data_IF_317378592755
#
_entry.id   IF_317378592755
#
_cell.length_a   1.000
_cell.length_b   1.000
_cell.length_c   1.000
_cell.angle_alpha   90.00
_cell.angle_beta   90.00
_cell.angle_gamma   90.00
#
_symmetry.space_group_name_H-M   'P 1'
#
loop_
_entity.id
_entity.type
_entity.pdbx_description
1 polymer ?
#
# COMPACT_ATOMS: atom_id res chain seq x y z
N UNK A 1 -5.30 -58.69 -28.40
CA UNK A 1 -5.38 -59.35 -27.28
C UNK A 1 -6.41 -58.27 -26.31
N UNK A 2 -7.30 -58.06 -26.72
CA UNK A 2 -8.38 -56.98 -25.44
C UNK A 2 -8.19 -56.90 -23.86
N UNK A 3 -8.02 -56.13 -23.30
CA UNK A 3 -8.60 -55.77 -21.94
C UNK A 3 -9.05 -54.13 -21.33
N UNK A 4 -10.28 -53.72 -22.04
CA UNK A 4 -11.10 -53.61 -21.12
C UNK A 4 -10.94 -52.76 -20.15
N UNK A 5 -11.44 -51.72 -20.66
CA UNK A 5 -11.90 -50.25 -19.77
C UNK A 5 -13.17 -50.59 -19.00
N UNK A 6 -12.75 -50.15 -17.20
CA UNK A 6 -14.38 -50.54 -16.80
C UNK A 6 -13.23 -50.34 -15.40
N UNK A 7 -13.00 -49.72 -14.64
CA UNK A 7 -13.12 -49.43 -12.85
C UNK A 7 -12.86 -47.97 -12.46
N UNK A 8 -14.36 -47.46 -12.61
CA UNK A 8 -14.84 -46.48 -11.79
C UNK A 8 -15.92 -46.67 -10.55
N UNK A 9 -14.86 -47.57 -9.73
CA UNK A 9 -15.58 -47.67 -7.91
C UNK A 9 -16.20 -46.49 -8.06
N UNK A 10 -17.89 -47.11 -8.27
CA UNK A 10 -18.83 -46.26 -7.38
C UNK A 10 -18.85 -46.57 -6.28
N UNK A 11 -18.62 -46.46 -4.97
CA UNK A 11 -19.37 -46.70 -3.64
C UNK A 11 -20.81 -46.46 -4.06
N UNK A 12 -21.81 -47.16 -3.36
CA UNK A 12 -23.20 -46.77 -3.24
C UNK A 12 -23.07 -46.49 -1.73
N UNK A 13 -24.05 -45.25 -1.78
CA UNK A 13 -23.81 -44.80 -0.65
C UNK A 13 -25.05 -45.59 0.73
N UNK A 14 -24.59 -45.86 1.83
CA UNK A 14 -24.61 -46.68 3.17
C UNK A 14 -26.46 -46.07 2.94
N UNK A 15 -27.41 -46.98 3.13
CA UNK A 15 -28.47 -46.58 3.50
C UNK A 15 -29.58 -46.27 4.78
N UNK A 16 -28.51 -45.84 5.91
CA UNK A 16 -28.48 -45.72 7.08
C UNK A 16 -28.33 -44.50 7.62
N UNK A 17 -27.63 -43.46 7.08
CA UNK A 17 -27.11 -42.43 7.28
C UNK A 17 -28.04 -40.89 6.55
N UNK A 18 -29.12 -40.53 7.54
CA UNK A 18 -30.01 -39.50 7.14
C UNK A 18 -28.82 -38.09 6.71
N UNK A 19 -29.27 -37.47 5.83
CA UNK A 19 -28.09 -36.67 5.32
C UNK A 19 -28.58 -35.02 6.48
N UNK A 20 -27.68 -34.86 7.34
CA UNK A 20 -27.76 -33.91 8.11
C UNK A 20 -27.17 -32.29 7.37
N UNK A 21 -28.21 -31.90 7.48
CA UNK A 21 -27.88 -30.59 7.06
C UNK A 21 -27.11 -30.05 8.02
N UNK A 22 -25.66 -29.53 7.97
CA UNK A 22 -24.58 -28.34 8.34
C UNK A 22 -25.04 -27.04 7.76
N UNK A 23 -25.21 -26.33 9.45
CA UNK A 23 -25.54 -25.04 9.43
C UNK A 23 -24.16 -24.39 8.35
N UNK A 24 -24.47 -23.16 8.00
CA UNK A 24 -23.16 -22.43 7.04
C UNK A 24 -22.16 -21.72 7.78
N UNK A 25 -22.55 -21.73 9.61
CA UNK A 25 -21.21 -21.64 9.83
C UNK A 25 -20.68 -22.73 10.50
N UNK A 26 -21.21 -23.98 10.93
CA UNK A 26 -20.51 -25.49 10.53
C UNK A 26 -19.42 -25.59 9.14
N UNK A 27 -20.14 -25.29 8.28
CA UNK A 27 -19.55 -25.65 7.07
C UNK A 27 -18.44 -24.80 6.81
N UNK A 28 -17.97 -23.41 6.96
CA UNK A 28 -16.71 -23.04 7.10
C UNK A 28 -15.87 -23.07 8.04
N UNK A 29 -16.46 -23.71 9.70
CA UNK A 29 -15.50 -24.49 10.36
C UNK A 29 -14.63 -25.14 9.85
N UNK A 30 -15.60 -26.65 9.44
CA UNK A 30 -15.17 -27.64 8.56
C UNK A 30 -14.28 -27.30 7.61
N UNK A 31 -14.64 -26.07 6.62
CA UNK A 31 -13.50 -25.94 5.76
C UNK A 31 -12.44 -25.71 6.13
N UNK A 32 -12.32 -24.51 7.16
CA UNK A 32 -11.11 -23.50 7.92
C UNK A 32 -10.42 -25.21 8.97
N UNK A 33 -10.54 -26.15 9.17
CA UNK A 33 -10.43 -27.09 10.06
C UNK A 33 -9.59 -28.49 8.88
N UNK A 34 -10.18 -28.49 7.74
CA UNK A 34 -9.81 -29.23 6.26
C UNK A 34 -8.40 -27.86 6.30
N UNK A 35 -8.60 -27.36 5.85
CA UNK A 35 -7.22 -26.37 5.51
C UNK A 35 -5.91 -26.39 6.30
N UNK A 36 -6.41 -26.32 7.96
CA UNK A 36 -5.44 -26.53 9.33
C UNK A 36 -4.56 -27.59 8.81
N UNK A 37 -5.38 -28.75 8.45
CA UNK A 37 -4.83 -30.45 8.21
C UNK A 37 -4.10 -30.24 7.03
N UNK A 38 -4.94 -29.95 6.28
CA UNK A 38 -3.95 -29.67 4.71
C UNK A 38 -2.22 -29.02 5.04
N UNK A 39 -2.28 -27.93 5.69
CA UNK A 39 -1.10 -27.38 6.14
C UNK A 39 -0.46 -28.20 6.62
N UNK A 40 -0.52 -29.14 7.85
CA UNK A 40 -0.20 -29.40 8.33
C UNK A 40 0.58 -30.68 7.87
N UNK A 41 -0.07 -31.40 7.40
CA UNK A 41 0.29 -32.20 6.42
C UNK A 41 1.23 -31.85 5.10
N UNK A 42 1.45 -30.83 4.64
CA UNK A 42 2.25 -30.43 3.88
C UNK A 42 3.39 -30.24 4.32
N UNK A 43 3.50 -29.37 6.17
CA UNK A 43 4.31 -29.40 7.06
C UNK A 43 4.92 -30.57 7.25
N UNK A 44 4.51 -31.77 7.64
CA UNK A 44 5.11 -32.50 7.68
C UNK A 44 5.59 -33.36 6.93
N UNK A 45 4.73 -33.28 5.86
CA UNK A 45 5.49 -33.41 4.58
C UNK A 45 6.98 -33.08 4.74
N UNK A 46 7.10 -31.70 4.54
CA UNK A 46 8.17 -30.84 4.12
C UNK A 46 9.23 -30.89 4.91
N UNK A 47 8.77 -31.78 6.35
CA UNK A 47 9.45 -32.11 7.77
C UNK A 47 10.01 -33.92 7.34
N UNK A 48 9.56 -34.22 6.43
CA UNK A 48 10.04 -35.98 6.31
C UNK A 48 11.18 -35.67 4.94
N UNK A 49 10.66 -34.37 3.83
CA UNK A 49 11.79 -34.43 3.02
C UNK A 49 12.77 -34.01 4.02
N UNK A 50 13.17 -32.69 4.49
CA UNK A 50 14.22 -32.27 5.35
C UNK A 50 14.68 -33.26 6.07
N UNK A 51 13.78 -34.60 6.82
CA UNK A 51 14.54 -35.92 7.43
C UNK A 51 15.05 -36.56 6.50
N UNK A 52 14.72 -36.84 5.15
CA UNK A 52 15.42 -37.30 4.29
C UNK A 52 16.72 -36.73 3.57
N UNK A 53 16.71 -35.30 3.54
CA UNK A 53 18.16 -34.29 3.43
C UNK A 53 19.52 -34.33 4.66
N UNK A 54 18.53 -35.21 6.14
CA UNK A 54 19.34 -35.32 7.26
C UNK A 54 20.27 -36.30 7.08
N UNK A 55 20.44 -37.52 6.16
CA UNK A 55 21.06 -38.21 6.39
C UNK A 55 22.89 -38.11 5.59
N UNK A 56 22.61 -36.97 5.77
CA UNK A 56 24.27 -36.76 5.13
C UNK A 56 24.92 -35.85 5.56
N UNK A 57 24.82 -36.07 7.42
CA UNK A 57 26.03 -35.15 8.29
C UNK A 57 27.75 -36.20 8.49
N UNK A 58 28.65 -35.82 8.65
CA UNK A 58 29.38 -36.95 9.67
C UNK A 58 29.25 -36.53 11.17
N UNK A 59 28.44 -38.04 12.25
CA UNK A 59 29.01 -37.93 13.28
C UNK A 59 30.30 -37.54 13.79
N UNK A 60 30.37 -36.09 14.94
CA UNK A 60 31.17 -36.05 15.74
C UNK A 60 30.87 -36.63 16.81
N UNK A 61 31.77 -37.64 16.88
CA UNK A 61 32.09 -38.26 18.38
C UNK A 61 32.36 -37.63 19.28
N UNK A 62 31.96 -37.35 20.36
CA UNK A 62 32.94 -37.23 22.18
C UNK A 62 33.51 -38.01 22.03
N UNK A 63 34.97 -38.02 22.26
CA UNK A 63 36.24 -38.55 23.02
C UNK A 63 36.21 -37.79 24.40
N UNK A 64 35.65 -38.10 25.24
CA UNK A 64 36.93 -37.73 26.91
C UNK A 64 38.19 -38.52 26.36
N UNK A 65 38.90 -37.74 26.62
CA UNK A 65 40.52 -38.65 27.49
C UNK A 65 41.19 -37.25 28.21
N UNK A 66 40.94 -37.42 29.56
CA UNK A 66 42.00 -36.92 30.26
C UNK A 66 43.52 -37.25 29.96
N UNK A 67 44.50 -36.66 30.21
CA UNK A 67 45.90 -36.82 30.42
C UNK A 67 46.57 -35.51 30.67
N UNK A 68 46.99 -34.98 31.66
CA UNK A 68 48.33 -34.36 32.34
C UNK A 68 48.90 -34.29 31.34
N UNK A 69 49.87 -33.26 31.41
CA UNK A 69 51.14 -33.00 31.86
C UNK A 69 51.96 -31.40 31.82
N UNK A 70 52.35 -31.39 32.84
CA UNK A 70 53.16 -30.10 33.06
C UNK A 70 53.93 -29.58 31.82
N UNK A 71 54.21 -28.16 32.11
CA UNK A 71 55.83 -27.29 31.98
C UNK A 71 55.81 -26.80 30.62
N UNK A 72 56.16 -25.63 30.26
CA UNK A 72 57.17 -24.84 30.18
C UNK A 72 57.16 -23.89 29.06
N UNK A 73 58.08 -22.57 29.93
CA UNK A 73 57.67 -21.84 29.25
C UNK A 73 58.17 -21.49 27.96
N UNK A 74 58.08 -20.53 26.90
CA UNK A 74 58.67 -19.74 25.91
C UNK A 74 57.89 -19.09 24.83
N UNK A 75 57.58 -17.68 24.67
CA UNK A 75 58.00 -16.76 23.61
C UNK A 75 56.30 -16.14 23.16
N UNK A 76 56.12 -15.27 23.54
CA UNK A 76 55.01 -14.86 23.25
C UNK A 76 55.23 -13.51 22.03
N UNK A 77 55.84 -13.82 20.59
CA UNK A 77 56.02 -13.61 19.97
C UNK A 77 55.83 -14.05 18.62
N UNK A 78 54.62 -15.15 18.72
CA UNK A 78 54.38 -15.79 17.20
C UNK A 78 53.12 -16.17 16.79
N UNK A 79 51.87 -15.50 18.22
CA UNK A 79 50.45 -15.88 18.58
C UNK A 79 50.02 -14.44 17.54
N UNK A 80 50.77 -13.64 17.52
CA UNK A 80 50.06 -12.17 17.09
C UNK A 80 49.97 -12.41 15.38
N UNK A 81 50.83 -13.02 14.88
CA UNK A 81 50.96 -12.97 13.23
C UNK A 81 50.07 -14.14 13.03
N UNK A 82 49.75 -15.54 13.78
CA UNK A 82 49.02 -16.35 13.48
C UNK A 82 47.41 -15.71 13.62
N UNK A 83 46.99 -15.14 14.76
CA UNK A 83 45.63 -14.37 14.99
C UNK A 83 45.20 -13.38 13.94
N UNK A 84 46.75 -13.08 13.26
CA UNK A 84 46.14 -12.04 11.83
C UNK A 84 45.63 -12.20 10.91
N UNK A 85 46.52 -13.55 10.41
CA UNK A 85 45.98 -14.55 9.95
C UNK A 85 45.01 -15.09 9.32
N UNK A 86 44.16 -15.77 10.68
CA UNK A 86 43.03 -16.20 10.48
C UNK A 86 42.12 -15.08 10.24
N UNK A 87 42.23 -14.09 10.94
CA UNK A 87 41.18 -13.01 11.27
C UNK A 87 41.48 -12.26 9.43
N UNK A 88 42.16 -12.53 8.91
CA UNK A 88 42.25 -12.14 7.02
C UNK A 88 41.69 -13.40 6.49
N UNK A 89 41.43 -14.68 7.03
CA UNK A 89 41.10 -15.60 6.26
C UNK A 89 39.54 -15.34 6.83
N UNK A 90 39.23 -15.38 7.90
CA UNK A 90 37.68 -15.37 8.02
C UNK A 90 36.98 -13.78 7.75
N UNK A 91 37.74 -12.86 7.43
CA UNK A 91 37.31 -11.60 6.35
C UNK A 91 36.92 -11.74 4.75
N UNK A 92 38.20 -12.96 4.34
CA UNK A 92 37.55 -12.99 3.33
C UNK A 92 36.70 -14.35 2.83
N UNK A 93 36.56 -15.22 3.89
CA UNK A 93 35.34 -16.14 3.75
C UNK A 93 34.33 -14.75 3.75
N UNK A 94 34.12 -14.38 4.74
CA UNK A 94 32.97 -13.24 5.01
C UNK A 94 32.50 -12.52 3.45
N UNK A 95 33.67 -12.36 2.89
CA UNK A 95 33.37 -11.66 1.50
C UNK A 95 33.04 -12.75 0.63
N UNK A 96 33.62 -13.17 0.39
CA UNK A 96 33.08 -14.61 -0.53
C UNK A 96 31.88 -15.08 -0.36
N UNK A 97 31.31 -15.05 1.22
CA UNK A 97 29.74 -15.27 1.28
C UNK A 97 29.02 -14.32 0.81
N UNK A 98 29.68 -12.71 1.32
CA UNK A 98 28.90 -11.82 0.41
C UNK A 98 28.63 -11.68 -1.15
N UNK A 99 29.98 -12.18 -1.40
CA UNK A 99 29.48 -12.13 -3.56
C UNK A 99 28.72 -13.04 -3.74
N UNK A 100 28.60 -14.30 -3.06
CA UNK A 100 27.97 -15.47 -3.19
C UNK A 100 26.02 -14.90 -3.21
N UNK A 101 25.96 -14.19 -2.27
CA UNK A 101 24.92 -13.67 -1.80
C UNK A 101 24.66 -12.79 -2.56
N UNK A 102 25.14 -11.92 -3.39
CA UNK A 102 25.05 -10.73 -4.37
C UNK A 102 24.92 -11.29 -5.67
N UNK A 103 25.61 -13.03 -6.12
CA UNK A 103 25.18 -13.57 -7.08
C UNK A 103 23.85 -14.42 -6.94
N UNK A 104 23.56 -15.05 -5.99
CA UNK A 104 22.49 -15.57 -5.91
C UNK A 104 20.82 -14.61 -6.23
N UNK A 105 20.93 -13.40 -5.31
CA UNK A 105 20.17 -12.03 -5.61
C UNK A 105 20.33 -11.63 -7.05
N UNK A 106 21.09 -11.10 -7.27
CA UNK A 106 21.11 -11.23 -9.12
C UNK A 106 20.57 -12.23 -9.62
N UNK A 107 20.81 -13.04 -9.90
CA UNK A 107 20.08 -14.37 -10.16
C UNK A 107 19.03 -14.79 -10.00
N UNK A 108 18.47 -14.08 -8.97
CA UNK A 108 16.85 -14.21 -9.05
C UNK A 108 16.32 -13.49 -9.52
N UNK A 109 16.91 -12.07 -9.42
CA UNK A 109 16.31 -10.96 -10.05
C UNK A 109 16.35 -11.25 -11.46
N UNK A 110 17.57 -11.73 -12.35
CA UNK A 110 16.98 -12.30 -13.76
C UNK A 110 16.18 -13.15 -14.10
N UNK A 111 15.83 -14.30 -12.92
CA UNK A 111 14.72 -14.75 -13.28
C UNK A 111 12.93 -14.01 -12.85
N UNK A 112 13.35 -12.82 -11.90
CA UNK A 112 12.20 -12.76 -12.17
C UNK A 112 11.72 -11.60 -13.16
N UNK A 113 13.13 -10.77 -13.76
CA UNK A 113 12.55 -10.28 -15.48
C UNK A 113 12.35 -10.91 -16.17
N UNK A 114 13.12 -12.44 -16.63
CA UNK A 114 12.88 -13.07 -17.38
C UNK A 114 11.50 -13.69 -17.34
N UNK A 115 10.78 -14.11 -16.20
CA UNK A 115 9.29 -14.75 -16.06
C UNK A 115 8.23 -12.98 -16.33
N UNK A 116 8.63 -11.84 -16.04
CA UNK A 116 8.02 -10.78 -16.27
C UNK A 116 8.07 -10.32 -18.20
N UNK A 117 9.56 -11.00 -18.81
CA UNK A 117 8.97 -10.77 -20.30
C UNK A 117 8.68 -12.19 -20.80
N UNK A 118 8.93 -13.02 -20.33
CA UNK A 118 7.75 -14.27 -21.00
C UNK A 118 6.22 -14.10 -20.96
N UNK A 119 5.86 -13.17 -19.88
CA UNK A 119 4.46 -12.99 -19.49
C UNK A 119 4.07 -11.65 -20.45
N UNK A 120 4.96 -10.73 -20.77
CA UNK A 120 4.54 -9.67 -21.73
C UNK A 120 4.47 -10.13 -23.33
N UNK A 121 5.77 -11.41 -23.52
CA UNK A 121 5.85 -12.24 -24.65
C UNK A 121 4.55 -12.92 -25.25
N UNK A 122 4.17 -13.35 -23.94
CA UNK A 122 2.60 -13.88 -23.74
C UNK A 122 1.32 -13.09 -24.09
N UNK A 123 1.33 -11.79 -23.60
CA UNK A 123 0.34 -11.11 -23.87
C UNK A 123 0.70 -10.45 -25.62
N UNK A 124 1.62 -10.13 -26.06
CA UNK A 124 1.94 -9.97 -27.04
C UNK A 124 1.39 -10.93 -27.82
N UNK A 125 1.46 -11.91 -28.00
CA UNK A 125 1.34 -13.34 -29.09
C UNK A 125 -0.22 -13.18 -28.89
N UNK A 126 -0.94 -13.43 -27.68
CA UNK A 126 -2.26 -13.20 -27.79
C UNK A 126 -2.88 -11.93 -28.00
N UNK A 127 -2.42 -10.78 -28.30
CA UNK A 127 -2.74 -9.62 -29.09
C UNK A 127 -2.40 -9.35 -30.39
N UNK A 128 -2.02 -10.07 -30.76
CA UNK A 128 -1.18 -10.31 -32.33
C UNK A 128 -2.53 -11.48 -33.32
N UNK A 129 -2.76 -13.11 -31.73
CA UNK A 129 -3.65 -13.55 -32.78
C UNK A 129 -5.28 -12.94 -32.58
N UNK A 130 -5.55 -11.77 -31.94
CA UNK A 130 -7.02 -11.09 -31.90
C UNK A 130 -6.37 -10.07 -32.84
N UNK A 131 -5.59 -9.65 -33.45
CA UNK A 131 -5.71 -8.54 -33.91
C UNK A 131 -5.83 -9.67 -35.91
N UNK A 132 -5.45 -10.82 -35.73
CA UNK A 132 -5.40 -11.65 -36.71
C UNK A 132 -6.46 -12.47 -37.05
N UNK A 133 -7.75 -12.91 -35.71
CA UNK A 133 -9.19 -12.84 -35.91
C UNK A 133 -10.07 -11.63 -36.31
N UNK A 134 -9.42 -10.64 -36.03
CA UNK A 134 -10.20 -9.59 -36.15
C UNK A 134 -10.20 -9.54 -37.76
N UNK A 135 -8.93 -9.32 -38.48
CA UNK A 135 -8.69 -9.58 -39.52
C UNK A 135 -9.28 -10.38 -40.34
N UNK A 136 -9.64 -11.79 -39.94
CA UNK A 136 -10.35 -12.99 -40.57
C UNK A 136 -11.84 -12.56 -40.25
N UNK A 137 -12.33 -11.95 -39.55
CA UNK A 137 -13.76 -11.62 -39.27
C UNK A 137 -13.96 -10.57 -40.36
N UNK A 138 -12.90 -9.54 -40.65
CA UNK A 138 -13.34 -8.53 -41.13
C UNK A 138 -13.33 -9.20 -43.20
N UNK A 139 -12.68 -9.95 -43.05
CA UNK A 139 -12.48 -10.61 -44.73
C UNK A 139 -13.69 -11.82 -44.77
N UNK A 140 -13.58 -12.92 -43.72
CA UNK A 140 -14.40 -14.44 -43.87
C UNK A 140 -15.71 -14.25 -43.59
N UNK A 141 -16.26 -12.73 -42.59
CA UNK A 141 -17.68 -12.67 -42.19
C UNK A 141 -17.62 -13.34 -40.70
N UNK A 142 -17.82 -12.61 -39.75
CA UNK A 142 -18.40 -12.90 -38.10
C UNK A 142 -19.24 -14.28 -38.15
N UNK A 143 -19.03 -14.91 -37.19
CA UNK A 143 -19.67 -16.24 -36.81
C UNK A 143 -20.92 -15.50 -35.90
N UNK A 144 -22.27 -15.77 -36.63
CA UNK A 144 -23.41 -15.05 -35.32
C UNK A 144 -23.43 -15.47 -34.40
N UNK A 145 -23.21 -14.99 -32.89
CA UNK A 145 -23.30 -15.77 -31.58
C UNK A 145 -24.49 -16.18 -31.29
N UNK A 146 -24.80 -16.86 -30.92
CA UNK A 146 -25.89 -18.22 -30.83
C UNK A 146 -26.33 -17.05 -29.44
N UNK A 147 -27.94 -16.19 -29.66
CA UNK A 147 -28.46 -15.62 -28.31
C UNK A 147 -29.05 -16.31 -27.45
N UNK A 148 -27.96 -16.20 -26.14
CA UNK A 148 -28.49 -16.46 -25.04
C UNK A 148 -29.77 -16.26 -24.17
N UNK A 149 -30.39 -17.20 -23.84
CA UNK A 149 -31.82 -17.25 -23.32
C UNK A 149 -31.27 -16.45 -22.24
N UNK A 150 -32.00 -15.06 -22.08
CA UNK A 150 -31.75 -14.58 -20.88
C UNK A 150 -32.70 -14.96 -20.04
N UNK A 151 -32.48 -15.04 -18.56
CA UNK A 151 -33.68 -15.25 -17.33
C UNK A 151 -34.21 -13.83 -17.69
N UNK A 152 -35.97 -13.94 -17.14
CA UNK A 152 -37.29 -13.00 -16.83
C UNK A 152 -36.63 -12.08 -15.68
N UNK A 153 -36.02 -12.60 -14.64
CA UNK A 153 -35.42 -11.88 -13.87
C UNK A 153 -34.01 -10.72 -13.69
N UNK A 154 -33.41 -11.11 -15.00
CA UNK A 154 -32.10 -10.76 -15.66
C UNK A 154 -32.35 -9.54 -16.67
N UNK A 155 -33.41 -10.09 -17.34
CA UNK A 155 -33.83 -8.75 -18.30
C UNK A 155 -34.50 -7.74 -17.97
N UNK A 156 -35.29 -7.73 -16.49
CA UNK A 156 -35.76 -6.42 -15.83
C UNK A 156 -34.74 -5.98 -14.55
N UNK A 157 -33.70 -6.39 -14.46
CA UNK A 157 -32.58 -5.96 -13.50
C UNK A 157 -31.77 -4.59 -13.90
N UNK A 158 -32.64 -3.59 -12.80
CA UNK A 158 -32.10 -2.36 -13.06
C UNK A 158 -30.98 -1.86 -12.81
N UNK A 159 -29.57 -1.52 -13.81
CA UNK A 159 -28.55 -1.75 -13.45
C UNK A 159 -28.19 -0.25 -13.93
N UNK A 160 -27.58 0.27 -12.55
CA UNK A 160 -27.12 2.00 -12.68
C UNK A 160 -25.72 1.98 -12.86
N UNK A 161 -24.96 1.01 -13.29
CA UNK A 161 -23.49 1.05 -13.54
C UNK A 161 -23.07 0.89 -14.78
N UNK A 162 -22.51 1.02 -15.67
CA UNK A 162 -22.08 0.36 -16.99
C UNK A 162 -21.12 -0.73 -16.57
N UNK A 163 -21.20 -2.27 -17.87
CA UNK A 163 -21.05 -3.48 -17.80
C UNK A 163 -19.19 -3.26 -18.47
N UNK A 164 -18.42 -3.68 -17.85
CA UNK A 164 -17.14 -3.34 -18.37
C UNK A 164 -16.51 -4.13 -20.10
N UNK A 165 -17.94 -4.93 -20.39
CA UNK A 165 -17.90 -4.82 -21.50
C UNK A 165 -18.44 -4.67 -22.66
N UNK A 166 -19.40 -3.20 -21.74
CA UNK A 166 -19.91 -2.09 -22.77
C UNK A 166 -18.43 -0.83 -22.90
N UNK A 167 -17.26 -1.41 -22.70
CA UNK A 167 -16.39 -0.25 -22.68
C UNK A 167 -15.57 -0.86 -23.79
N UNK A 168 -15.57 0.41 -25.11
CA UNK A 168 -15.28 0.06 -26.44
C UNK A 168 -13.47 0.33 -26.22
N UNK A 169 -12.93 1.33 -25.47
CA UNK A 169 -11.41 1.43 -25.34
C UNK A 169 -10.39 0.61 -25.70
N UNK A 170 -10.83 -0.62 -25.53
CA UNK A 170 -9.53 -1.94 -25.60
C UNK A 170 -9.32 -2.04 -27.01
N UNK A 171 -8.83 -1.36 -27.70
CA UNK A 171 -8.04 -1.33 -28.97
C UNK A 171 -6.79 -2.26 -28.89
N UNK A 172 -6.84 -3.01 -30.46
CA UNK A 172 -6.11 -4.50 -30.13
C UNK A 172 -4.07 -3.56 -30.40
N UNK A 173 -4.12 -2.86 -31.07
CA UNK A 173 -3.21 -2.16 -31.52
C UNK A 173 -2.55 -1.30 -30.27
N UNK A 174 -1.33 -1.29 -29.98
CA UNK A 174 -0.49 -0.68 -28.82
C UNK A 174 -0.46 0.57 -29.75
N UNK A 175 -0.75 1.17 -30.83
CA UNK A 175 -0.64 2.45 -31.28
C UNK A 175 -1.81 3.41 -30.55
N UNK A 176 -3.26 2.92 -30.60
CA UNK A 176 -4.23 3.30 -29.96
C UNK A 176 -4.69 2.85 -28.40
N UNK A 177 -4.01 1.90 -28.07
CA UNK A 177 -3.41 2.02 -26.48
C UNK A 177 -3.24 3.10 -25.49
N UNK A 178 -2.05 3.47 -26.43
CA UNK A 178 -1.13 4.38 -25.87
C UNK A 178 -1.13 5.62 -26.80
N UNK A 179 -1.91 6.05 -27.23
CA UNK A 179 -2.50 7.43 -27.74
C UNK A 179 -1.44 8.03 -27.45
N UNK A 180 -0.38 8.78 -28.34
CA UNK A 180 -0.19 10.02 -28.22
C UNK A 180 -0.95 11.01 -27.62
N UNK A 181 -0.71 11.47 -26.07
CA UNK A 181 -1.18 12.15 -25.60
C UNK A 181 -1.03 13.67 -26.19
N UNK A 182 -2.14 14.42 -26.18
CA UNK A 182 -2.02 15.77 -27.43
C UNK A 182 -1.62 16.83 -26.24
N UNK A 183 -0.27 17.38 -26.41
CA UNK A 183 0.31 18.35 -25.68
C UNK A 183 0.00 19.31 -25.57
N UNK A 184 -1.08 19.96 -25.01
CA UNK A 184 -2.14 20.85 -25.47
C UNK A 184 -1.48 22.04 -25.51
N UNK A 185 -1.47 23.19 -26.85
CA UNK A 185 -0.59 24.01 -27.16
C UNK A 185 1.09 24.37 -26.31
N UNK A 186 1.68 22.87 -27.08
CA UNK A 186 3.02 22.94 -26.98
C UNK A 186 3.55 22.84 -24.94
N UNK A 187 2.50 22.54 -23.98
CA UNK A 187 2.29 22.66 -22.70
C UNK A 187 2.32 23.63 -21.96
N UNK A 188 1.63 24.13 -22.87
CA UNK A 188 0.80 25.74 -21.77
C UNK A 188 -0.50 25.66 -21.95
N UNK A 189 -0.85 24.50 -22.78
CA UNK A 189 -2.30 24.38 -22.19
C UNK A 189 -2.83 23.07 -21.28
N UNK A 190 -3.75 23.33 -20.29
CA UNK A 190 -4.22 22.30 -19.26
C UNK A 190 -5.17 21.54 -20.32
N UNK A 191 -5.56 20.60 -19.87
CA UNK A 191 -6.79 19.34 -19.73
C UNK A 191 -7.89 20.08 -18.70
N UNK A 192 -9.20 20.01 -19.22
CA UNK A 192 -10.39 20.79 -18.17
C UNK A 192 -10.43 19.41 -17.63
N UNK A 193 -11.34 20.46 -15.88
CA UNK A 193 -11.25 19.28 -14.93
C UNK A 193 -10.30 18.71 -14.56
N UNK A 194 -9.20 18.21 -14.94
CA UNK A 194 -8.28 18.03 -14.05
C UNK A 194 -7.58 18.79 -13.40
N UNK A 195 -6.76 18.52 -11.87
CA UNK A 195 -5.87 19.32 -11.65
C UNK A 195 -4.45 19.73 -12.37
N UNK A 196 -4.70 21.59 -12.37
CA UNK A 196 -3.41 21.99 -13.16
C UNK A 196 -2.05 21.79 -12.65
N UNK A 197 -1.87 21.11 -11.54
CA UNK A 197 -0.65 20.69 -10.77
C UNK A 197 -0.06 19.89 -11.03
N UNK A 198 -0.91 18.59 -11.27
CA UNK A 198 -0.82 17.06 -11.51
C UNK A 198 -0.83 16.95 -13.23
N UNK A 199 -1.32 17.98 -13.89
CA UNK A 199 -0.79 17.85 -15.42
C UNK A 199 0.22 18.46 -16.00
N UNK A 200 0.97 19.72 -14.91
CA UNK A 200 2.27 20.31 -14.95
C UNK A 200 3.39 19.99 -14.42
N UNK A 201 2.99 18.40 -13.29
CA UNK A 201 4.30 18.24 -12.70
C UNK A 201 4.43 16.53 -13.98
N UNK A 202 3.24 16.01 -14.70
CA UNK A 202 3.01 15.43 -15.51
C UNK A 202 4.12 15.11 -16.78
N UNK A 203 3.60 16.87 -17.21
CA UNK A 203 4.21 17.72 -18.69
C UNK A 203 5.69 17.87 -18.40
N UNK A 204 6.33 18.63 -16.99
CA UNK A 204 7.35 18.29 -16.76
C UNK A 204 8.61 17.05 -16.71
N UNK A 205 8.02 16.14 -16.10
CA UNK A 205 8.74 14.60 -16.40
C UNK A 205 8.59 14.01 -17.38
N UNK A 206 7.68 13.97 -18.56
CA UNK A 206 7.52 13.69 -19.53
C UNK A 206 8.25 14.65 -20.52
N UNK A 207 8.94 16.03 -20.73
CA UNK A 207 9.85 17.11 -20.53
C UNK A 207 11.46 16.06 -20.63
N UNK A 208 11.22 16.11 -19.45
CA UNK A 208 12.67 14.95 -18.52
C UNK A 208 12.86 13.62 -19.57
N UNK A 209 12.09 12.93 -19.86
CA UNK A 209 11.84 11.68 -20.56
C UNK A 209 12.76 12.28 -21.63
N UNK A 210 11.79 12.74 -22.64
CA UNK A 210 12.40 13.35 -24.22
C UNK A 210 13.58 13.39 -24.25
N UNK A 211 14.12 14.68 -23.21
CA UNK A 211 15.68 14.95 -23.21
C UNK A 211 16.73 14.06 -22.99
N UNK A 212 16.34 12.98 -22.03
CA UNK A 212 16.79 12.00 -21.44
C UNK A 212 17.08 10.85 -22.92
N UNK A 213 15.66 11.17 -23.56
CA UNK A 213 15.66 10.21 -24.90
C UNK A 213 16.78 10.87 -26.10
N UNK A 214 16.52 11.57 -25.79
CA UNK A 214 17.48 13.11 -27.24
C UNK A 214 18.96 12.68 -26.88
N UNK A 215 19.52 13.01 -25.50
CA UNK A 215 20.63 13.04 -25.11
C UNK A 215 21.30 11.32 -24.98
N UNK A 216 20.74 10.41 -24.91
CA UNK A 216 20.91 8.91 -25.09
C UNK A 216 21.03 8.99 -26.55
N UNK A 217 20.38 9.25 -27.77
CA UNK A 217 20.43 9.57 -29.35
C UNK A 217 21.88 10.23 -29.69
N UNK A 218 21.89 11.19 -28.93
CA UNK A 218 23.07 12.46 -29.28
C UNK A 218 24.54 11.73 -28.71
N UNK A 219 24.06 11.47 -27.39
CA UNK A 219 25.45 10.76 -27.15
C UNK A 219 26.50 11.76 -25.88
N UNK A 220 25.50 12.95 -25.86
CA UNK A 220 26.52 14.22 -25.31
C UNK A 220 25.56 13.95 -23.87
N UNK A 221 26.99 14.50 -22.80
CA UNK A 221 27.00 14.53 -21.38
C UNK A 221 26.18 15.44 -21.02
N UNK A 222 25.15 15.45 -20.23
CA UNK A 222 24.23 16.48 -19.68
C UNK A 222 24.80 17.82 -18.72
N UNK A 223 24.84 18.95 -19.40
CA UNK A 223 25.70 20.12 -19.01
C UNK A 223 24.57 20.23 -18.14
N UNK A 224 25.69 20.72 -17.16
CA UNK A 224 25.30 21.38 -15.60
C UNK A 224 23.82 22.14 -15.49
N UNK A 225 24.11 22.93 -16.47
CA UNK A 225 23.39 24.25 -16.33
C UNK A 225 22.02 23.93 -17.48
N UNK A 226 22.27 22.98 -17.55
CA UNK A 226 20.37 22.09 -18.36
C UNK A 226 19.76 21.76 -17.48
N UNK A 227 20.60 21.11 -16.89
CA UNK A 227 20.18 19.62 -15.54
C UNK A 227 19.69 20.85 -14.49
N UNK A 228 20.24 21.92 -14.08
CA UNK A 228 19.79 22.71 -13.26
C UNK A 228 18.56 23.57 -13.65
N UNK A 229 17.79 23.64 -15.13
CA UNK A 229 16.85 23.98 -15.45
C UNK A 229 15.87 23.56 -15.58
N UNK A 230 15.87 22.03 -15.83
CA UNK A 230 14.87 21.03 -15.86
C UNK A 230 14.03 20.74 -13.87
N UNK A 231 15.33 20.97 -13.20
CA UNK A 231 15.12 21.11 -11.94
C UNK A 231 14.42 21.93 -11.09
N UNK A 232 15.31 22.91 -11.77
CA UNK A 232 13.98 25.11 -11.05
C UNK A 232 12.47 24.39 -12.29
N UNK A 233 12.45 24.09 -12.88
CA UNK A 233 11.11 23.24 -13.61
C UNK A 233 10.40 22.84 -12.82
N UNK A 234 10.74 21.69 -12.14
CA UNK A 234 10.05 20.67 -11.44
C UNK A 234 9.85 21.62 -10.24
N UNK A 235 10.65 22.01 -9.44
CA UNK A 235 10.47 22.61 -8.24
C UNK A 235 9.28 23.89 -8.54
N UNK A 236 9.34 24.30 -9.69
CA UNK A 236 8.37 25.29 -10.12
C UNK A 236 7.17 24.85 -10.38
N UNK A 237 6.82 23.30 -10.81
CA UNK A 237 5.82 22.91 -10.89
C UNK A 237 4.88 22.12 -10.13
N UNK A 238 6.15 22.22 -8.57
CA UNK A 238 5.80 21.22 -7.56
C UNK A 238 5.15 22.48 -6.06
N UNK A 239 5.76 23.48 -6.57
CA UNK A 239 5.52 24.88 -6.00
C UNK A 239 4.34 25.49 -6.53
N UNK A 240 2.98 25.47 -5.38
CA UNK A 240 1.49 25.88 -5.50
C UNK A 240 1.77 27.06 -6.18
N UNK A 241 0.92 27.80 -7.00
CA UNK A 241 0.27 28.97 -7.18
C UNK A 241 0.53 30.11 -5.78
N UNK A 242 1.80 30.99 -5.32
CA UNK A 242 1.51 31.35 -4.53
C UNK A 242 0.65 32.21 -3.48
N UNK A 243 -0.37 32.75 -4.56
CA UNK A 243 -1.59 33.22 -3.83
C UNK A 243 -2.68 31.93 -3.54
N UNK A 244 -2.44 30.72 -4.04
CA UNK A 244 -3.68 30.14 -3.58
C UNK A 244 -3.17 29.23 -2.16
N UNK A 245 -1.95 29.33 -1.58
CA UNK A 245 -1.81 28.93 -0.57
C UNK A 245 -1.24 29.79 0.31
N UNK A 246 -1.79 31.08 0.21
CA UNK A 246 -1.91 31.67 1.43
C UNK A 246 -2.83 31.96 2.02
N UNK A 247 -4.05 31.93 1.11
CA UNK A 247 -5.29 31.75 1.70
C UNK A 247 -6.03 30.65 1.98
N UNK A 248 -5.69 29.14 1.28
CA UNK A 248 -6.51 27.91 1.83
C UNK A 248 -5.40 27.07 2.34
N UNK A 249 -4.45 27.64 3.22
CA UNK A 249 -3.75 26.70 4.40
C UNK A 249 -4.50 25.73 5.07
N UNK A 250 -4.61 24.79 5.48
CA UNK A 250 -5.50 24.11 6.44
C UNK A 250 -5.39 24.80 8.37
N UNK A 251 -6.14 25.06 8.71
CA UNK A 251 -6.03 25.65 10.01
C UNK A 251 -5.18 25.56 10.93
N UNK A 252 -4.58 24.07 10.77
CA UNK A 252 -3.01 23.46 11.70
C UNK A 252 -2.02 23.97 11.76
N UNK A 253 -1.52 24.86 10.48
CA UNK A 253 -0.41 25.52 10.11
C UNK A 253 -1.00 27.20 10.42
N UNK A 254 -2.16 27.56 10.80
CA UNK A 254 -2.37 28.81 10.60
C UNK A 254 -2.45 29.33 12.01
N UNK A 255 -1.73 30.60 12.44
CA UNK A 255 -1.71 31.43 13.53
C UNK A 255 -3.18 31.69 14.16
N UNK A 256 -3.78 31.75 15.36
CA UNK A 256 -4.81 32.24 15.71
C UNK A 256 -5.32 33.46 15.32
N UNK A 257 -4.38 34.40 15.05
CA UNK A 257 -4.79 35.78 14.53
C UNK A 257 -5.01 35.89 13.21
N UNK A 258 -4.63 35.15 12.09
CA UNK A 258 -5.01 34.57 10.74
C UNK A 258 -6.05 34.06 10.30
N UNK A 259 -6.90 33.26 11.64
CA UNK A 259 -8.21 32.40 11.66
C UNK A 259 -9.12 33.56 10.96
N UNK A 260 -9.71 33.16 9.49
CA UNK A 260 -10.69 34.13 9.15
C UNK A 260 -12.24 32.70 9.56
N UNK A 261 -13.43 33.48 8.83
CA UNK A 261 -14.42 32.63 9.53
C UNK A 261 -14.32 31.57 8.51
N UNK A 262 -13.97 31.18 7.36
CA UNK A 262 -13.95 29.96 6.35
C UNK A 262 -12.88 28.91 7.39
N UNK A 263 -11.83 29.10 8.14
CA UNK A 263 -11.00 28.36 8.39
C UNK A 263 -12.31 27.77 9.65
N UNK A 264 -12.61 28.58 10.27
CA UNK A 264 -13.47 28.26 11.63
C UNK A 264 -14.54 27.26 10.44
N UNK A 265 -15.36 27.64 10.26
CA UNK A 265 -16.32 26.69 9.38
C UNK A 265 -15.28 24.90 9.22
N UNK A 266 -14.24 25.42 8.57
CA UNK A 266 -13.27 23.93 7.96
C UNK A 266 -13.10 23.24 9.40
N UNK A 267 -12.69 23.83 10.52
CA UNK A 267 -12.30 23.55 11.48
C UNK A 267 -13.52 22.94 12.17
N UNK A 268 -14.74 23.52 12.00
CA UNK A 268 -16.19 22.85 12.57
C UNK A 268 -16.59 21.45 11.73
N UNK A 269 -16.17 21.81 10.52
CA UNK A 269 -16.49 20.72 9.71
C UNK A 269 -15.64 19.24 9.97
N UNK A 270 -13.76 19.58 10.29
CA UNK A 270 -13.25 18.45 10.57
C UNK A 270 -13.55 17.86 11.95
N UNK A 271 -14.08 18.95 12.83
CA UNK A 271 -14.60 18.07 13.89
C UNK A 271 -16.03 17.54 14.11
N UNK A 272 -16.64 17.70 13.27
CA UNK A 272 -18.06 17.30 13.31
C UNK A 272 -18.93 18.32 14.54
N UNK A 273 -18.77 19.68 14.43
CA UNK A 273 -19.25 20.59 15.45
C UNK A 273 -20.04 21.28 14.69
N UNK A 274 -21.51 21.15 14.70
CA UNK A 274 -22.70 21.94 15.07
C UNK A 274 -23.65 22.64 15.32
N UNK A 275 -23.14 23.81 15.74
CA UNK A 275 -24.08 25.30 16.44
C UNK A 275 -25.75 25.16 16.06
N UNK A 276 -26.44 25.71 17.04
CA UNK A 276 -27.38 26.00 17.05
C UNK A 276 -27.72 27.70 17.77
N UNK A 277 -28.34 28.52 17.43
CA UNK A 277 -28.44 29.52 18.53
C UNK A 277 -27.76 30.83 17.90
N UNK A 278 -27.95 31.78 18.59
CA UNK A 278 -27.16 33.17 17.95
C UNK A 278 -25.76 33.71 19.07
N UNK A 279 -25.29 34.48 18.42
CA UNK A 279 -23.94 34.65 18.78
C UNK A 279 -22.53 34.16 19.57
N UNK A 280 -22.23 32.84 18.63
CA UNK A 280 -21.38 31.93 19.02
C UNK A 280 -19.88 32.47 19.46
N UNK A 281 -19.43 31.99 20.62
CA UNK A 281 -18.10 31.99 20.29
C UNK A 281 -17.00 31.21 19.55
N UNK A 282 -16.12 31.73 19.23
CA UNK A 282 -14.94 30.58 18.19
C UNK A 282 -14.36 29.75 18.91
N UNK A 283 -15.00 28.56 18.50
CA UNK A 283 -14.42 27.23 19.38
C UNK A 283 -12.48 27.14 19.70
N UNK A 284 -12.09 26.68 20.51
CA UNK A 284 -10.88 26.37 20.94
C UNK A 284 -10.19 25.27 20.21
N UNK A 285 -8.88 25.64 20.07
CA UNK A 285 -8.19 24.38 19.06
C UNK A 285 -6.84 23.76 20.36
N UNK A 286 -6.27 24.25 21.06
CA UNK A 286 -5.60 23.76 22.05
C UNK A 286 -5.86 24.64 22.98
N UNK A 287 -5.32 23.51 24.22
CA UNK A 287 -5.57 24.13 25.55
C UNK A 287 -4.84 25.56 25.90
N UNK A 288 -3.87 25.71 25.77
CA UNK A 288 -3.20 27.18 25.73
C UNK A 288 -3.44 28.03 24.71
N UNK A 289 -4.83 28.18 23.76
CA UNK A 289 -5.39 28.88 23.72
C UNK A 289 -6.28 29.21 24.05
N UNK A 290 -7.16 28.80 25.46
CA UNK A 290 -8.12 28.52 25.76
C UNK A 290 -7.88 29.66 26.50
N UNK A 291 -8.59 30.67 27.08
CA UNK A 291 -8.35 31.64 28.01
C UNK A 291 -8.61 31.39 29.59
N UNK A 292 -8.28 30.12 29.98
CA UNK A 292 -8.85 29.70 31.17
C UNK A 292 -7.10 29.97 31.83
N UNK A 293 -7.33 30.13 33.06
CA UNK A 293 -6.53 30.32 33.98
C UNK A 293 -5.59 29.46 34.18
N UNK A 294 -4.13 29.63 34.93
CA UNK A 294 -2.78 29.02 34.76
C UNK A 294 -3.52 27.72 35.87
N UNK A 295 -3.93 27.65 36.71
CA UNK A 295 -4.00 26.64 37.71
C UNK A 295 -5.31 25.60 36.67
N UNK A 296 -6.29 25.70 36.23
CA UNK A 296 -6.61 24.75 35.39
C UNK A 296 -5.96 24.13 34.20
N UNK A 297 -5.18 25.24 33.71
CA UNK A 297 -3.90 24.29 32.78
C UNK A 297 -3.55 23.55 32.99
N UNK A 298 -2.68 23.40 34.43
CA UNK A 298 -1.97 22.62 35.09
C UNK A 298 -2.80 21.52 35.70
N UNK A 299 -3.85 21.52 35.73
CA UNK A 299 -5.14 20.72 36.57
C UNK A 299 -5.33 19.51 35.24
N UNK A 300 -5.59 19.98 33.94
CA UNK A 300 -5.35 19.11 32.84
C UNK A 300 -4.39 18.64 32.45
N UNK A 301 -2.86 19.28 32.53
CA UNK A 301 -1.97 19.04 32.33
C UNK A 301 -1.34 17.22 33.15
N UNK A 302 -2.06 17.47 34.72
CA UNK A 302 -2.17 16.71 35.77
C UNK A 302 -3.39 15.44 35.32
N UNK A 303 -4.20 15.66 34.56
CA UNK A 303 -4.93 14.63 34.47
C UNK A 303 -5.05 13.80 32.93
N UNK A 304 -3.93 14.32 32.14
CA UNK A 304 -3.32 13.61 30.50
C UNK A 304 -4.12 14.05 29.89
N UNK A 305 -5.19 15.51 29.46
CA UNK A 305 -5.58 15.55 28.14
C UNK A 305 -4.97 16.39 27.31
N UNK A 306 -4.28 15.78 26.87
CA UNK A 306 -2.93 16.24 24.93
C UNK A 306 -3.91 17.44 24.71
N UNK A 307 -5.04 16.85 24.24
CA UNK A 307 -5.79 17.56 23.18
C UNK A 307 -7.67 17.72 23.84
N UNK A 308 -8.10 18.68 23.94
CA UNK A 308 -9.37 18.88 23.83
C UNK A 308 -10.38 18.32 22.88
N UNK A 309 -11.17 17.36 23.40
CA UNK A 309 -12.38 16.88 22.77
C UNK A 309 -13.31 17.93 21.54
N UNK A 310 -13.85 17.53 20.57
CA UNK A 310 -14.61 18.11 20.16
C UNK A 310 -15.83 18.80 20.65
N UNK A 311 -16.42 18.34 21.51
CA UNK A 311 -17.57 19.22 22.23
C UNK A 311 -16.96 19.96 23.82
N UNK A 312 -15.65 19.87 24.22
CA UNK A 312 -15.01 20.18 25.18
C UNK A 312 -14.67 21.95 24.03
N UNK A 313 -13.90 21.97 23.07
CA UNK A 313 -13.32 22.88 21.75
C UNK A 313 -14.69 23.70 21.99
N UNK A 314 -16.02 23.62 21.63
CA UNK A 314 -16.94 23.82 21.60
C UNK A 314 -18.00 24.39 22.60
N UNK A 315 -17.93 23.30 23.65
CA UNK A 315 -18.58 23.57 25.01
C UNK A 315 -18.01 25.05 25.97
N UNK A 316 -16.80 24.56 26.19
CA UNK A 316 -15.72 25.13 27.43
C UNK A 316 -15.69 26.73 26.92
N UNK A 317 -15.80 27.62 25.18
CA UNK A 317 -15.76 29.28 25.21
C UNK A 317 -17.59 29.22 25.40
N UNK A 318 -18.41 28.46 25.30
CA UNK A 318 -19.61 28.95 25.90
C UNK A 318 -20.10 28.94 27.31
N UNK A 319 -19.26 28.11 28.14
CA UNK A 319 -19.23 28.00 29.61
C UNK A 319 -18.53 29.49 29.83
N UNK A 320 -17.88 29.75 30.06
CA UNK A 320 -17.07 30.78 30.14
C UNK A 320 -17.70 32.39 29.52
N UNK A 321 -18.92 32.15 29.02
CA UNK A 321 -20.32 33.35 28.80
C UNK A 321 -20.75 33.02 29.99
N UNK A 322 -21.21 32.17 30.50
CA UNK A 322 -22.21 31.55 31.48
C UNK A 322 -23.33 31.72 30.87
N UNK A 323 -23.30 30.65 29.60
CA UNK A 323 -24.59 30.90 28.74
C UNK A 323 -25.21 29.38 29.27
N UNK A 324 -26.17 28.77 28.69
CA UNK A 324 -27.26 27.64 28.57
C UNK A 324 -26.47 26.95 27.37
N UNK A 325 -26.34 25.72 27.84
CA UNK A 325 -25.53 24.86 26.71
C UNK A 325 -25.86 23.27 26.56
N UNK A 326 -26.42 22.82 25.65
CA UNK A 326 -27.13 21.92 25.17
C UNK A 326 -26.36 20.60 24.53
N UNK A 327 -25.60 19.93 24.90
CA UNK A 327 -24.42 19.41 23.99
C UNK A 327 -25.22 17.88 23.91
N UNK A 328 -25.29 17.74 22.31
CA UNK A 328 -25.84 16.16 22.18
C UNK A 328 -24.42 15.91 21.30
N UNK A 329 -24.21 14.63 21.94
CA UNK A 329 -22.98 13.67 21.92
C UNK A 329 -23.29 12.25 22.25
N UNK A 330 -22.32 11.28 22.21
CA UNK A 330 -22.27 9.80 22.87
C UNK A 330 -21.96 10.24 23.85
N UNK A 331 -22.16 8.96 25.00
CA UNK A 331 -21.16 8.42 26.28
C UNK A 331 -19.76 8.35 25.34
N UNK A 332 -18.26 8.85 25.86
CA UNK A 332 -17.19 9.15 25.76
C UNK A 332 -16.61 9.69 25.25
N UNK A 333 -17.61 10.81 24.88
CA UNK A 333 -17.02 11.87 23.78
C UNK A 333 -16.37 13.22 24.61
N UNK A 334 -16.24 12.70 26.06
CA UNK A 334 -15.64 13.59 26.50
C UNK A 334 -16.39 14.84 27.58
N UNK A 335 -17.92 14.50 27.37
CA UNK A 335 -19.13 15.34 27.83
C UNK A 335 -18.84 15.21 29.76
N UNK A 336 -18.28 14.49 29.91
CA UNK A 336 -18.16 14.38 31.27
C UNK A 336 -17.61 15.65 32.18
N UNK A 337 -16.16 16.12 31.24
CA UNK A 337 -15.20 17.39 31.39
C UNK A 337 -15.90 18.62 31.38
N UNK A 338 -16.76 18.33 30.30
CA UNK A 338 -17.14 19.72 30.44
C UNK A 338 -18.31 20.16 31.32
N UNK A 339 -18.83 19.38 31.67
CA UNK A 339 -20.04 19.31 32.89
C UNK A 339 -19.65 19.79 33.95
N UNK A 340 -18.48 18.72 34.35
CA UNK A 340 -17.61 19.44 35.49
C UNK A 340 -17.38 21.10 35.74
N UNK A 341 -16.58 21.44 34.14
CA UNK A 341 -15.84 22.76 33.72
C UNK A 341 -17.12 24.14 33.75
N UNK A 342 -18.18 23.28 33.27
CA UNK A 342 -19.44 24.49 32.83
C UNK A 342 -20.15 24.62 34.62
N UNK A 343 -20.16 24.18 35.50
CA UNK A 343 -20.76 23.93 36.95
C UNK A 343 -19.76 24.49 37.91
N UNK A 344 -18.43 24.93 37.56
CA UNK A 344 -17.27 24.99 38.89
C UNK A 344 -16.89 26.05 37.87
N UNK A 345 -17.14 26.72 37.34
CA UNK A 345 -17.11 28.35 36.89
C UNK A 345 -17.94 29.21 36.96
#
# INVERSE_FOLDING_TARGET
>A
MSRSVDELGTTKPDPTKKPVFLTKAQREQLALQRRHDEIAEQKRRAEQLLQQQGNNRPSSTDNDHERDHRDRDSRGDHHRSRDRDRDRERERESRDREVERRKRDRERDEEVKERERARLDKLAEREREKELDAIKEQYLGSKKPKKRVIKPSEKFRFSFDWENTEDTSRDMNALYQNPHEARLLFGRGFRAGMDRREQKKLAAKNERELLEEIWKKDGVEESAVEAAALKKKEQDADMYDTFDMRVDRHWSDKKLEEMTERDWRIFREDHNISYKGSRIPRPMRNWVESKLTTELLKAVDRAGYKKPSPIQMAAIPLGLQQRDVIGVAETGSGRKSVKRFCFSV
#
